data_IF_887690450899
#
_entry.id   IF_887690450899
#
_cell.length_a   1.000
_cell.length_b   1.000
_cell.length_c   1.000
_cell.angle_alpha   90.00
_cell.angle_beta   90.00
_cell.angle_gamma   90.00
#
_symmetry.space_group_name_H-M   'P 1'
#
loop_
_entity.id
_entity.type
_entity.pdbx_description
1 polymer ?
#
# COMPACT_ATOMS: atom_id res chain seq x y z
N UNK A 1 -33.13 -20.25 10.13
CA UNK A 1 -33.53 -18.97 9.44
C UNK A 1 -32.39 -18.02 9.36
N UNK A 2 -31.40 -17.98 10.48
CA UNK A 2 -30.64 -16.55 10.31
C UNK A 2 -29.55 -17.39 9.38
N UNK A 3 -29.10 -19.09 9.73
CA UNK A 3 -27.79 -19.58 8.94
C UNK A 3 -28.75 -19.55 7.22
N UNK A 4 -29.68 -19.83 6.75
CA UNK A 4 -30.53 -19.24 5.65
C UNK A 4 -30.15 -17.97 4.90
N UNK A 5 -30.34 -16.56 5.88
CA UNK A 5 -30.00 -15.20 5.56
C UNK A 5 -28.56 -15.15 5.30
N UNK A 6 -27.92 -15.90 6.10
CA UNK A 6 -26.33 -15.64 5.94
C UNK A 6 -25.79 -16.58 4.34
N UNK A 7 -26.21 -17.49 4.38
CA UNK A 7 -25.95 -18.25 3.38
C UNK A 7 -26.51 -17.50 1.79
N UNK A 8 -27.64 -16.92 1.78
CA UNK A 8 -28.01 -16.24 1.20
C UNK A 8 -27.20 -14.54 1.02
N UNK A 9 -26.59 -14.62 1.80
CA UNK A 9 -25.60 -12.97 1.79
C UNK A 9 -24.52 -13.54 1.41
N UNK A 10 -23.53 -14.63 1.85
CA UNK A 10 -22.44 -15.30 1.11
C UNK A 10 -22.72 -15.23 -0.36
N UNK A 11 -23.59 -15.94 -0.58
CA UNK A 11 -24.14 -16.04 -1.77
C UNK A 11 -23.90 -14.80 -2.90
N UNK A 12 -24.65 -13.67 -2.65
CA UNK A 12 -24.73 -12.79 -3.09
C UNK A 12 -23.07 -12.10 -3.39
N UNK A 13 -22.51 -12.10 -2.76
CA UNK A 13 -21.32 -11.68 -2.32
C UNK A 13 -20.06 -11.96 -2.98
N UNK A 14 -19.90 -13.23 -2.81
CA UNK A 14 -18.85 -14.36 -3.69
C UNK A 14 -19.63 -14.12 -5.34
N UNK A 15 -20.89 -14.34 -5.69
CA UNK A 15 -21.70 -14.00 -7.13
C UNK A 15 -20.97 -12.70 -7.84
N UNK A 16 -21.35 -11.69 -6.93
CA UNK A 16 -20.50 -10.49 -7.13
C UNK A 16 -19.09 -10.40 -8.07
N UNK A 17 -18.54 -10.87 -6.82
CA UNK A 17 -17.02 -10.63 -6.88
C UNK A 17 -16.54 -12.04 -8.00
N UNK A 18 -17.15 -12.86 -8.20
CA UNK A 18 -16.96 -14.13 -9.71
C UNK A 18 -17.49 -13.01 -11.23
N UNK A 19 -17.87 -11.76 -11.05
CA UNK A 19 -18.63 -11.51 -12.01
C UNK A 19 -17.64 -10.28 -12.29
N UNK A 20 -17.56 -9.88 -11.11
CA UNK A 20 -16.84 -8.56 -11.25
C UNK A 20 -15.24 -8.14 -11.18
N UNK A 21 -14.87 -9.94 -11.87
CA UNK A 21 -13.05 -9.53 -10.95
C UNK A 21 -12.76 -9.09 -12.30
N UNK A 22 -13.03 -9.20 -13.52
CA UNK A 22 -12.42 -8.22 -15.00
C UNK A 22 -12.85 -6.85 -14.57
N UNK A 23 -12.09 -6.02 -14.76
CA UNK A 23 -12.70 -4.38 -14.88
C UNK A 23 -13.95 -3.87 -15.54
N UNK A 24 -14.22 -5.05 -16.24
CA UNK A 24 -15.01 -4.56 -17.77
C UNK A 24 -16.04 -4.85 -17.84
N UNK A 25 -17.00 -5.93 -16.74
CA UNK A 25 -18.11 -6.74 -16.93
C UNK A 25 -19.13 -6.36 -15.47
N UNK A 26 -19.67 -5.26 -15.55
CA UNK A 26 -20.85 -5.12 -14.54
C UNK A 26 -22.02 -6.34 -14.64
N UNK A 27 -21.60 -7.12 -14.57
CA UNK A 27 -23.08 -7.98 -14.03
C UNK A 27 -23.48 -7.94 -12.77
N UNK A 28 -24.85 -7.50 -12.96
CA UNK A 28 -25.94 -7.42 -11.75
C UNK A 28 -26.07 -8.97 -11.49
N UNK A 29 -25.83 -9.25 -10.01
CA UNK A 29 -26.26 -10.58 -9.71
C UNK A 29 -27.60 -10.44 -9.85
N UNK A 30 -28.18 -11.57 -10.55
CA UNK A 30 -29.85 -11.54 -10.48
C UNK A 30 -30.10 -12.58 -9.24
N UNK A 31 -31.76 -11.96 -9.28
CA UNK A 31 -32.35 -13.09 -8.42
C UNK A 31 -32.36 -12.88 -6.68
N UNK A 32 -31.63 -11.72 -6.58
CA UNK A 32 -31.79 -11.41 -4.63
C UNK A 32 -32.99 -10.14 -4.72
N UNK A 33 -32.93 -10.25 -3.49
CA UNK A 33 -33.96 -9.06 -3.05
C UNK A 33 -33.26 -7.52 -2.85
N UNK A 34 -34.13 -6.90 -2.60
CA UNK A 34 -33.71 -5.33 -2.91
C UNK A 34 -32.82 -4.62 -1.91
N UNK A 35 -33.12 -5.54 -1.28
CA UNK A 35 -32.57 -4.98 0.47
C UNK A 35 -31.32 -5.78 0.79
N UNK A 36 -30.86 -7.04 0.17
CA UNK A 36 -29.44 -7.62 0.15
C UNK A 36 -29.07 -7.23 -1.16
N UNK A 37 -29.59 -7.08 -1.87
CA UNK A 37 -28.38 -6.02 -3.08
C UNK A 37 -28.04 -4.66 -2.58
N UNK A 38 -28.36 -4.09 -1.95
CA UNK A 38 -27.84 -2.76 -1.29
C UNK A 38 -27.53 -3.10 -0.54
N UNK A 39 -27.34 -3.83 0.43
CA UNK A 39 -26.36 -4.45 1.59
C UNK A 39 -25.20 -4.25 0.86
N UNK A 40 -24.94 -5.28 0.05
CA UNK A 40 -24.46 -5.83 -1.02
C UNK A 40 -23.41 -5.16 -1.47
N UNK A 41 -23.90 -4.07 -2.13
CA UNK A 41 -23.25 -2.80 -2.89
C UNK A 41 -22.34 -1.72 -1.77
N UNK A 42 -23.11 -1.69 -0.55
CA UNK A 42 -22.56 -0.45 0.74
C UNK A 42 -21.34 -1.28 1.15
N UNK A 43 -21.14 -3.53 1.29
CA UNK A 43 -20.05 -3.55 1.35
C UNK A 43 -19.17 -3.67 1.07
N UNK A 44 -19.62 -3.69 -0.45
CA UNK A 44 -18.30 -3.60 -1.84
C UNK A 44 -17.17 -2.34 -1.72
N UNK A 45 -18.53 -1.03 -1.50
CA UNK A 45 -17.98 0.17 -1.81
C UNK A 45 -17.17 0.56 0.07
N UNK A 46 -17.93 0.14 0.81
CA UNK A 46 -16.81 0.19 2.40
C UNK A 46 -15.51 -0.41 1.78
N UNK A 47 -15.51 -1.62 1.03
CA UNK A 47 -14.09 -2.76 1.35
C UNK A 47 -13.12 -1.99 0.07
N UNK A 48 -13.58 -1.51 -0.39
CA UNK A 48 -12.95 -0.59 -1.52
C UNK A 48 -11.94 0.34 -1.15
N UNK A 49 -13.01 1.26 0.31
CA UNK A 49 -12.54 2.37 0.76
C UNK A 49 -11.36 2.11 1.76
N UNK A 50 -10.91 0.60 2.39
CA UNK A 50 -10.73 0.46 2.98
C UNK A 50 -9.36 -0.67 2.44
N UNK A 51 -9.45 -0.57 1.21
CA UNK A 51 -8.41 -1.45 0.49
C UNK A 51 -7.87 -0.23 0.40
N UNK A 52 -8.19 0.70 -0.47
CA UNK A 52 -7.65 2.37 -0.87
C UNK A 52 -7.19 2.57 0.11
N UNK A 53 -7.69 3.22 1.38
CA UNK A 53 -6.77 3.87 2.30
C UNK A 53 -5.47 3.20 2.79
N UNK A 54 -5.45 1.54 3.08
CA UNK A 54 -4.42 0.48 3.37
C UNK A 54 -3.34 0.66 2.30
N UNK A 55 -3.72 0.87 0.77
CA UNK A 55 -2.09 0.89 -0.13
C UNK A 55 -1.90 2.22 -0.32
N UNK A 56 -2.84 3.07 0.19
CA UNK A 56 -2.14 4.98 0.19
C UNK A 56 -1.34 4.75 1.39
N UNK A 57 -1.54 4.20 3.00
CA UNK A 57 -0.83 4.22 4.12
C UNK A 57 0.25 3.42 3.65
N UNK A 58 0.71 2.30 3.16
CA UNK A 58 1.59 1.29 2.92
C UNK A 58 2.65 2.57 2.06
N UNK A 59 2.11 2.98 0.90
CA UNK A 59 2.93 4.10 0.16
C UNK A 59 3.34 4.81 0.97
N UNK A 60 2.55 5.74 1.91
CA UNK A 60 3.31 6.42 2.63
C UNK A 60 4.52 6.28 3.55
N UNK A 61 4.24 4.98 4.27
CA UNK A 61 5.29 4.13 4.86
C UNK A 61 6.27 3.87 4.20
N UNK A 62 6.48 3.59 2.92
CA UNK A 62 7.50 3.24 2.12
C UNK A 62 8.06 4.24 1.62
N UNK A 63 7.67 4.91 1.46
CA UNK A 63 8.03 6.95 0.78
C UNK A 63 8.77 7.43 1.95
N UNK A 64 8.51 7.41 2.97
CA UNK A 64 8.99 7.68 4.65
C UNK A 64 10.19 7.18 5.32
N UNK A 65 10.23 5.87 5.18
CA UNK A 65 11.27 4.81 5.25
C UNK A 65 12.57 4.88 4.20
N UNK A 66 12.20 5.15 3.23
CA UNK A 66 13.38 5.04 1.73
C UNK A 66 13.73 6.70 2.21
N UNK A 67 13.18 7.61 2.21
CA UNK A 67 13.73 9.08 2.30
C UNK A 67 14.72 9.01 3.45
N UNK A 68 14.31 8.78 4.89
CA UNK A 68 14.97 8.83 5.80
C UNK A 68 15.73 7.88 5.71
N UNK A 69 16.08 6.75 5.14
CA UNK A 69 17.47 5.89 4.14
C UNK A 69 18.45 6.58 3.67
N UNK A 70 17.67 7.25 2.85
CA UNK A 70 18.50 8.15 1.99
C UNK A 70 19.57 9.15 2.89
N UNK A 71 18.86 9.61 3.44
CA UNK A 71 19.01 10.95 4.41
C UNK A 71 20.32 9.77 5.24
N UNK A 72 20.18 8.99 5.52
CA UNK A 72 21.56 8.29 6.54
C UNK A 72 22.51 8.06 6.17
N UNK A 73 22.32 7.37 4.69
CA UNK A 73 23.08 7.62 3.42
C UNK A 73 24.10 8.62 3.31
N UNK A 74 22.71 9.62 2.89
CA UNK A 74 23.98 10.90 2.53
C UNK A 74 24.67 11.59 4.17
N UNK A 75 24.37 11.68 5.07
CA UNK A 75 25.34 11.75 6.23
C UNK A 75 27.15 11.07 6.12
N UNK A 76 26.44 9.54 5.81
CA UNK A 76 27.34 8.77 5.71
C UNK A 76 28.71 9.34 4.91
N UNK A 77 27.91 9.46 3.53
CA UNK A 77 28.68 9.78 2.48
C UNK A 77 29.54 11.21 3.15
N UNK A 78 28.81 12.03 3.57
CA UNK A 78 29.64 13.36 3.70
C UNK A 78 30.79 12.94 5.12
N UNK A 79 30.51 12.17 5.67
CA UNK A 79 31.37 11.87 6.90
C UNK A 79 32.49 11.25 6.32
N UNK A 80 32.59 9.85 5.40
CA UNK A 80 33.42 9.41 5.07
C UNK A 80 34.42 10.18 3.78
N UNK A 81 34.06 11.21 3.21
CA UNK A 81 34.48 12.62 2.42
C UNK A 81 35.21 13.16 3.10
N UNK A 82 35.14 13.77 4.88
CA UNK A 82 35.47 14.41 5.01
C UNK A 82 36.90 14.51 5.94
N UNK A 83 36.86 12.72 6.20
CA UNK A 83 37.93 12.02 6.83
C UNK A 83 39.21 11.96 5.58
N UNK A 84 38.18 11.66 4.27
CA UNK A 84 39.85 11.56 3.17
C UNK A 84 40.19 12.70 2.57
N UNK A 85 39.65 14.03 3.12
CA UNK A 85 40.03 15.33 2.99
C UNK A 85 40.90 15.23 3.93
N UNK A 86 40.59 15.28 5.19
CA UNK A 86 41.80 15.69 6.52
C UNK A 86 43.33 14.80 6.18
N UNK A 87 42.83 13.33 5.90
CA UNK A 87 43.97 12.79 5.53
C UNK A 87 44.75 12.82 4.24
N UNK A 88 44.13 13.59 3.13
CA UNK A 88 45.13 14.19 2.30
C UNK A 88 45.85 15.46 2.54
N UNK A 89 45.29 16.31 3.55
CA UNK A 89 45.96 17.28 3.51
C UNK A 89 46.99 17.27 4.95
N UNK A 90 46.68 16.69 5.82
CA UNK A 90 48.21 15.89 6.39
C UNK A 90 49.57 15.13 5.81
N UNK A 91 48.42 14.37 5.20
CA UNK A 91 49.61 13.88 4.02
C UNK A 91 50.58 14.90 3.28
N UNK A 92 50.40 15.68 2.42
CA UNK A 92 50.71 16.62 2.00
C UNK A 92 51.49 17.63 2.99
N UNK A 93 51.13 17.93 3.91
CA UNK A 93 51.95 18.55 4.85
C UNK A 93 53.15 17.61 5.18
N UNK A 94 53.15 16.50 5.38
CA UNK A 94 54.61 15.64 5.59
C UNK A 94 55.28 15.51 4.79
N UNK A 95 54.98 15.18 3.33
CA UNK A 95 55.37 15.54 1.90
C UNK A 95 56.34 17.04 1.53
N UNK A 96 55.97 17.73 2.26
CA UNK A 96 56.52 18.89 2.48
C UNK A 96 57.71 19.27 2.93
N UNK A 97 57.94 18.71 3.85
CA UNK A 97 59.35 18.31 4.92
C UNK A 97 60.59 17.71 4.90
#
# INVERSE_FOLDING_TARGET
MLENIISEWIRCINEYYRLNTDENCYYNVSDIDNQLKNDMFEFVKANKAVVQERVVQSHSQACYISRNITKEIEKSNNISESFVQEYSELLECIVEI
#
